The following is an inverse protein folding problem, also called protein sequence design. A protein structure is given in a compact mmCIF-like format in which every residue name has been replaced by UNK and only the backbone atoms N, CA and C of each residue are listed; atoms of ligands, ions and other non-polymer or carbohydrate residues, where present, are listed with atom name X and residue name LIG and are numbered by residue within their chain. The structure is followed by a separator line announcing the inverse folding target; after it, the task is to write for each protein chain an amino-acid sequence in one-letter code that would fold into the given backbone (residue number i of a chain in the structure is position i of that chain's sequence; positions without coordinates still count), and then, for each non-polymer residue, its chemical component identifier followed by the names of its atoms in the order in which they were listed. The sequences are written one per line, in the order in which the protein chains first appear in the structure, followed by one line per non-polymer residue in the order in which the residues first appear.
data_IF_840665785743
#
_entry.id   IF_840665785743
#
_cell.length_a   1.000
_cell.length_b   1.000
_cell.length_c   1.000
_cell.angle_alpha   90.00
_cell.angle_beta   90.00
_cell.angle_gamma   90.00
#
_symmetry.space_group_name_H-M   'P 1'
#
loop_
_entity.id
_entity.type
_entity.pdbx_description
1 polymer ?
#
# COMPACT_ATOMS: atom_id res chain seq x y z
N UNK A 1 -46.35 -21.28 34.51
CA UNK A 1 -45.30 -19.92 34.97
C UNK A 1 -44.19 -20.23 34.83
N UNK A 2 -43.59 -21.28 34.99
CA UNK A 2 -42.44 -21.51 35.01
C UNK A 2 -41.69 -21.55 33.44
N UNK A 3 -42.31 -22.07 32.47
CA UNK A 3 -41.86 -22.23 31.03
C UNK A 3 -41.67 -20.65 30.87
N UNK A 4 -42.88 -19.75 30.80
CA UNK A 4 -42.69 -18.48 30.19
C UNK A 4 -41.91 -17.98 30.52
N UNK A 5 -41.10 -17.98 32.14
CA UNK A 5 -39.86 -17.36 32.25
C UNK A 5 -38.86 -17.86 31.78
N UNK A 6 -38.39 -19.41 31.44
CA UNK A 6 -37.71 -20.31 30.58
C UNK A 6 -37.79 -19.51 29.03
N UNK A 7 -38.67 -19.42 28.65
CA UNK A 7 -39.14 -19.00 26.94
C UNK A 7 -38.33 -17.60 27.05
N UNK A 8 -38.71 -16.68 27.73
CA UNK A 8 -38.63 -15.27 28.25
C UNK A 8 -36.71 -14.97 28.34
N UNK A 9 -36.25 -16.23 28.84
CA UNK A 9 -34.92 -15.80 29.13
C UNK A 9 -34.01 -16.19 27.98
N UNK A 10 -34.56 -17.79 27.35
CA UNK A 10 -33.86 -17.83 25.73
C UNK A 10 -33.93 -16.77 24.77
N UNK A 11 -34.96 -15.86 24.80
CA UNK A 11 -35.11 -15.29 23.52
C UNK A 11 -34.27 -13.92 23.89
N UNK A 12 -34.16 -13.69 25.80
CA UNK A 12 -32.91 -12.59 26.03
C UNK A 12 -31.69 -13.25 25.25
N UNK A 13 -31.30 -14.18 25.71
CA UNK A 13 -29.95 -14.68 25.26
C UNK A 13 -29.75 -14.84 23.88
N UNK A 14 -30.88 -15.15 23.19
CA UNK A 14 -30.60 -15.31 21.42
C UNK A 14 -30.47 -13.71 21.11
N UNK A 15 -31.04 -12.88 21.61
CA UNK A 15 -31.07 -11.40 20.99
C UNK A 15 -29.61 -10.90 21.33
N UNK A 16 -29.20 -11.17 22.62
CA UNK A 16 -27.97 -10.72 22.99
C UNK A 16 -26.70 -11.39 21.98
N UNK A 17 -27.30 -12.55 21.70
CA UNK A 17 -25.93 -13.77 20.86
C UNK A 17 -25.57 -13.08 19.52
N UNK A 18 -26.87 -12.67 18.96
CA UNK A 18 -27.25 -12.22 17.76
C UNK A 18 -26.18 -10.98 17.92
N UNK A 19 -26.68 -9.92 18.67
CA UNK A 19 -25.85 -8.66 18.57
C UNK A 19 -24.44 -8.76 19.27
N UNK A 20 -24.32 -9.86 19.63
CA UNK A 20 -22.34 -10.19 19.49
C UNK A 20 -21.92 -10.42 18.82
N UNK A 21 -22.69 -11.61 17.73
CA UNK A 21 -22.04 -12.05 16.48
C UNK A 21 -21.98 -11.17 15.45
N UNK A 22 -22.76 -9.97 16.25
CA UNK A 22 -22.82 -9.03 14.39
C UNK A 22 -21.47 -7.94 14.76
N UNK A 23 -21.49 -7.79 16.16
CA UNK A 23 -20.27 -6.63 17.01
C UNK A 23 -18.81 -7.46 16.65
N UNK A 24 -18.77 -8.80 16.74
CA UNK A 24 -17.64 -9.25 16.89
C UNK A 24 -17.33 -9.63 14.80
N UNK A 25 -17.99 -9.44 14.47
CA UNK A 25 -18.44 -9.86 12.87
C UNK A 25 -17.40 -7.77 12.06
N UNK A 26 -17.50 -7.37 12.69
CA UNK A 26 -16.67 -5.61 12.66
C UNK A 26 -15.64 -5.85 13.22
N UNK A 27 -15.16 -6.55 13.45
CA UNK A 27 -13.59 -6.75 13.42
C UNK A 27 -12.34 -7.46 12.33
N UNK A 28 -13.33 -8.10 11.45
CA UNK A 28 -12.51 -8.85 10.83
C UNK A 28 -12.21 -7.83 9.38
N UNK A 29 -13.08 -7.13 9.45
CA UNK A 29 -12.86 -6.12 8.47
C UNK A 29 -11.99 -5.19 8.50
N UNK A 30 -11.65 -4.85 10.19
CA UNK A 30 -10.22 -3.80 10.55
C UNK A 30 -9.09 -4.37 10.11
N UNK A 31 -8.90 -5.45 10.64
CA UNK A 31 -8.27 -6.55 10.80
C UNK A 31 -7.58 -6.62 8.87
N UNK A 32 -8.58 -6.71 7.74
CA UNK A 32 -8.19 -7.21 6.77
C UNK A 32 -7.66 -6.30 6.04
N UNK A 33 -8.03 -5.00 6.28
CA UNK A 33 -7.46 -3.45 5.83
C UNK A 33 -5.95 -2.88 6.76
N UNK A 34 -5.51 -4.12 7.47
CA UNK A 34 -4.57 -3.47 7.97
C UNK A 34 -3.14 -4.80 7.30
N UNK A 35 -3.16 -4.27 5.82
CA UNK A 35 -2.34 -4.68 5.24
C UNK A 35 -1.07 -4.28 5.33
N UNK A 36 0.12 -4.01 6.32
CA UNK A 36 1.03 -3.51 6.15
C UNK A 36 1.84 -4.00 5.18
N UNK A 37 2.29 -3.37 4.27
CA UNK A 37 3.17 -4.28 3.57
C UNK A 37 4.24 -3.21 3.13
N UNK A 38 5.89 -3.77 3.04
CA UNK A 38 6.84 -3.04 2.85
C UNK A 38 6.87 -2.03 1.73
N UNK A 39 6.88 -0.92 1.92
CA UNK A 39 7.72 0.36 0.65
C UNK A 39 8.56 0.54 0.58
N UNK A 40 9.24 0.47 -0.60
CA UNK A 40 10.69 0.55 -0.45
C UNK A 40 10.51 2.10 -1.36
N UNK A 41 10.57 3.13 -1.20
CA UNK A 41 11.28 4.82 -1.77
C UNK A 41 12.65 4.98 -1.88
N UNK A 42 12.55 5.02 -3.36
CA UNK A 42 14.35 5.52 -4.02
C UNK A 42 14.05 7.02 -4.63
N UNK A 43 14.52 7.98 -4.06
CA UNK A 43 14.46 9.32 -4.32
C UNK A 43 15.83 10.10 -5.01
N UNK A 44 16.07 10.15 -6.67
CA UNK A 44 16.82 10.54 -6.64
C UNK A 44 16.86 12.16 -7.28
N UNK A 45 17.99 13.22 -7.06
CA UNK A 45 19.52 12.60 -6.28
C UNK A 45 19.57 11.83 -5.18
N UNK A 46 20.10 10.84 -5.18
CA UNK A 46 20.65 10.96 -3.73
C UNK A 46 22.18 11.22 -3.22
N UNK A 47 22.24 11.84 -2.01
CA UNK A 47 23.93 12.06 -1.49
C UNK A 47 24.67 10.88 -2.00
N UNK A 48 25.85 10.94 -2.36
CA UNK A 48 26.93 10.01 -2.90
C UNK A 48 26.88 9.74 -3.83
N UNK A 49 25.72 10.23 -5.04
CA UNK A 49 25.15 10.23 -6.47
C UNK A 49 26.56 10.84 -7.35
N UNK A 50 27.06 10.11 -8.16
CA UNK A 50 28.15 10.10 -9.16
C UNK A 50 28.03 11.99 -9.34
N UNK A 51 27.06 12.02 -9.77
CA UNK A 51 26.17 13.41 -10.43
C UNK A 51 25.58 14.17 -9.52
N UNK A 52 25.81 14.17 -8.14
CA UNK A 52 24.56 14.92 -7.23
C UNK A 52 24.74 16.05 -7.43
N UNK A 53 25.54 17.03 -8.02
CA UNK A 53 25.61 18.29 -8.08
C UNK A 53 25.25 19.12 -9.49
N UNK A 54 24.99 18.09 -10.70
CA UNK A 54 25.17 17.71 -12.20
C UNK A 54 23.77 18.08 -12.45
N UNK A 55 23.95 17.80 -14.15
CA UNK A 55 22.54 17.74 -14.45
C UNK A 55 21.94 16.58 -14.11
N UNK A 56 20.55 16.78 -13.30
CA UNK A 56 19.38 15.50 -13.25
C UNK A 56 18.23 15.87 -13.70
N UNK A 57 17.53 14.79 -14.13
CA UNK A 57 16.70 14.54 -14.57
C UNK A 57 16.23 14.47 -15.88
N UNK A 58 14.28 14.54 -16.45
CA UNK A 58 14.25 14.19 -17.84
C UNK A 58 13.18 15.16 -18.36
N UNK A 59 13.23 15.81 -19.48
CA UNK A 59 12.58 16.47 -20.01
C UNK A 59 10.92 15.59 -19.76
N UNK A 60 9.91 16.27 -20.56
CA UNK A 60 8.66 15.73 -20.79
C UNK A 60 8.80 14.35 -21.42
N UNK A 61 8.28 13.65 -21.02
CA UNK A 61 8.75 12.03 -21.59
C UNK A 61 6.85 11.49 -22.19
N UNK A 62 6.81 10.92 -23.04
CA UNK A 62 5.74 10.20 -23.61
C UNK A 62 6.08 8.79 -23.50
N UNK A 63 5.27 7.75 -23.26
CA UNK A 63 5.52 6.36 -23.21
C UNK A 63 4.38 5.60 -24.31
N UNK A 64 5.03 4.48 -24.94
CA UNK A 64 4.00 4.04 -25.92
C UNK A 64 2.56 3.22 -25.57
N UNK A 65 2.54 3.48 -24.13
CA UNK A 65 1.36 2.48 -23.24
C UNK A 65 0.37 4.06 -23.17
N UNK A 66 0.97 4.98 -24.06
CA UNK A 66 -0.15 6.46 -23.29
C UNK A 66 0.27 7.29 -21.94
N UNK A 67 0.82 6.94 -21.60
CA UNK A 67 1.65 7.67 -20.61
C UNK A 67 2.34 8.25 -20.30
N UNK A 68 2.28 9.71 -19.63
CA UNK A 68 3.64 10.55 -19.61
C UNK A 68 4.33 10.99 -18.18
N UNK A 69 5.23 11.71 -18.35
CA UNK A 69 6.20 11.93 -17.61
C UNK A 69 6.22 13.54 -18.12
N UNK A 70 6.33 14.70 -16.71
CA UNK A 70 6.38 15.83 -16.59
C UNK A 70 8.10 16.37 -16.41
N UNK A 71 8.32 16.81 -17.23
CA UNK A 71 9.77 17.56 -17.01
C UNK A 71 10.47 17.71 -15.49
N UNK A 72 10.89 16.99 -15.07
CA UNK A 72 11.32 16.94 -13.52
C UNK A 72 12.85 16.73 -13.28
N UNK A 73 13.33 17.76 -11.90
CA UNK A 73 14.49 16.96 -11.70
C UNK A 73 15.33 16.03 -10.65
N UNK A 74 13.69 15.51 -10.26
CA UNK A 74 13.98 14.70 -9.28
C UNK A 74 12.93 13.74 -9.61
N UNK A 75 13.14 12.31 -9.28
CA UNK A 75 12.33 11.00 -9.54
C UNK A 75 11.98 10.36 -8.13
N UNK A 76 10.95 10.33 -8.02
CA UNK A 76 10.94 9.15 -6.70
C UNK A 76 10.51 7.71 -7.21
N UNK A 77 11.24 6.81 -7.00
CA UNK A 77 10.67 5.30 -7.54
C UNK A 77 10.18 4.90 -6.32
N UNK A 78 8.88 4.31 -6.51
CA UNK A 78 7.71 3.38 -4.85
C UNK A 78 7.78 2.43 -5.81
N UNK A 79 7.91 1.46 -5.26
CA UNK A 79 7.29 0.03 -4.44
C UNK A 79 7.04 -0.43 -3.41
N UNK A 80 5.66 -1.26 -3.35
CA UNK A 80 5.06 -1.76 -2.44
C UNK A 80 4.70 -3.94 -2.89
N UNK A 81 5.35 -4.21 -1.23
CA UNK A 81 5.05 -5.36 -1.44
C UNK A 81 5.78 -6.51 -1.95
N UNK A 82 5.14 -7.48 -3.04
CA UNK A 82 5.88 -8.49 -3.43
C UNK A 82 6.60 -8.00 -4.53
N UNK A 83 6.95 -6.79 -4.91
CA UNK A 83 8.55 -6.81 -6.19
C UNK A 83 9.75 -7.26 -5.89
N UNK A 84 9.80 -8.03 -6.41
CA UNK A 84 11.06 -8.84 -6.33
C UNK A 84 11.84 -8.71 -7.72
N UNK A 85 12.68 -7.47 -7.62
CA UNK A 85 13.81 -7.33 -9.44
C UNK A 85 14.02 -6.25 -8.86
N UNK A 86 15.01 -5.21 -9.83
CA UNK A 86 15.62 -4.07 -10.38
C UNK A 86 14.41 -2.98 -10.50
N UNK A 87 14.47 -2.19 -9.66
CA UNK A 87 13.20 -1.39 -9.77
C UNK A 87 13.46 0.04 -10.58
N UNK A 88 14.66 0.01 -10.57
CA UNK A 88 15.45 1.37 -11.28
C UNK A 88 17.24 1.25 -11.78
N UNK A 89 17.18 1.27 -13.16
CA UNK A 89 18.80 1.53 -13.66
C UNK A 89 18.79 2.45 -14.17
N UNK A 90 19.98 3.08 -13.47
CA UNK A 90 20.90 4.43 -13.44
C UNK A 90 21.25 4.18 -14.96
N UNK A 91 20.76 4.20 -16.34
CA UNK A 91 21.54 4.72 -17.73
C UNK A 91 22.13 5.69 -17.44
N UNK A 92 23.89 5.73 -16.67
CA UNK A 92 24.98 6.43 -16.66
C UNK A 92 25.10 6.25 -17.92
N UNK A 93 25.37 7.81 -19.20
CA UNK A 93 25.84 7.71 -19.82
C UNK A 93 27.58 7.01 -19.89
N UNK A 94 28.04 6.01 -20.89
CA UNK A 94 29.46 5.85 -20.19
C UNK A 94 29.43 4.70 -19.24
N UNK A 95 28.62 3.88 -18.99
CA UNK A 95 28.95 2.76 -17.86
C UNK A 95 28.26 1.74 -18.18
N UNK A 96 28.33 0.49 -18.90
CA UNK A 96 28.45 -0.80 -19.35
C UNK A 96 27.05 -1.40 -18.47
N UNK A 97 26.02 -1.70 -19.05
CA UNK A 97 24.88 -2.68 -18.35
C UNK A 97 25.36 -4.03 -18.07
#
# INVERSE_FOLDING_TARGET
MKTLKLKKFMSLFLAALMCVTTLAGFGTTAYAAEIIDEAYLVSFPRDGDANYGGEWGYDNLSFMNGWSARKSRYTTVYAMGSYTGNICYCIEPGVPL
#
